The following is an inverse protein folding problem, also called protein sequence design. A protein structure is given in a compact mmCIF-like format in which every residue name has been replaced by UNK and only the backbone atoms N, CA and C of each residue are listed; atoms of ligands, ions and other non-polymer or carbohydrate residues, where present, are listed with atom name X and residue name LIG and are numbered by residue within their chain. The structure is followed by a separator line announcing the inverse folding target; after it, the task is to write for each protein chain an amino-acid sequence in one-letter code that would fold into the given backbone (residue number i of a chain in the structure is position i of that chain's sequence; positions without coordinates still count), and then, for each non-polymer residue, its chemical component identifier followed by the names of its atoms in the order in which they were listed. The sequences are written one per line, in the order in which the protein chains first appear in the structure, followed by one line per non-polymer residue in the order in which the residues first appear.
data_IF_404748061156
#
_entry.id   IF_404748061156
#
_cell.length_a   1.000
_cell.length_b   1.000
_cell.length_c   1.000
_cell.angle_alpha   90.00
_cell.angle_beta   90.00
_cell.angle_gamma   90.00
#
_symmetry.space_group_name_H-M   'P 1'
#
loop_
_entity.id
_entity.type
_entity.pdbx_description
1 polymer ?
#
# COMPACT_ATOMS: atom_id res chain seq x y z
N UNK A 1 -10.49 -8.44 -20.01
CA UNK A 1 -11.42 -8.62 -19.27
C UNK A 1 -11.32 -7.14 -18.05
N UNK A 2 -12.18 -6.05 -17.76
CA UNK A 2 -11.86 -5.20 -17.15
C UNK A 2 -12.04 -5.57 -15.93
N UNK A 3 -11.54 -5.35 -14.79
CA UNK A 3 -11.21 -5.73 -13.24
C UNK A 3 -12.87 -4.73 -12.76
N UNK A 4 -13.36 -5.87 -11.88
CA UNK A 4 -14.85 -5.09 -11.07
C UNK A 4 -14.04 -4.41 -9.99
N UNK A 5 -14.28 -3.63 -9.46
CA UNK A 5 -14.25 -2.52 -8.46
C UNK A 5 -15.19 -2.16 -7.51
N UNK A 6 -14.67 -2.57 -6.16
CA UNK A 6 -15.56 -2.18 -5.06
C UNK A 6 -14.74 -1.03 -4.01
N UNK A 7 -15.24 0.39 -3.86
CA UNK A 7 -14.16 1.29 -3.21
C UNK A 7 -15.50 1.72 -2.36
N UNK A 8 -14.79 2.33 -0.69
CA UNK A 8 -15.54 3.24 -0.01
C UNK A 8 -14.33 4.08 0.25
N UNK A 9 -15.10 5.29 0.29
CA UNK A 9 -13.55 6.16 0.31
C UNK A 9 -12.27 6.58 -0.30
N UNK A 10 -12.31 5.64 -1.52
CA UNK A 10 -11.24 5.54 -2.22
C UNK A 10 -10.48 6.27 -2.60
N UNK A 11 -10.77 7.90 -2.84
CA UNK A 11 -9.79 8.77 -3.00
C UNK A 11 -9.32 9.94 -1.96
N UNK A 12 -9.58 9.33 -0.45
CA UNK A 12 -9.38 10.31 0.91
C UNK A 12 -7.94 10.02 0.46
N UNK A 13 -7.01 10.68 1.00
CA UNK A 13 -5.41 10.72 0.93
C UNK A 13 -5.54 11.07 2.64
N UNK A 14 -4.57 10.13 3.08
CA UNK A 14 -4.52 9.78 4.54
C UNK A 14 -2.79 9.53 4.72
N UNK A 15 -2.19 9.84 5.99
CA UNK A 15 -0.92 9.37 6.73
C UNK A 15 -1.18 7.93 6.18
N UNK A 16 -0.13 7.24 5.62
CA UNK A 16 0.42 5.76 5.36
C UNK A 16 1.01 4.97 5.98
N UNK A 17 2.11 5.88 6.68
CA UNK A 17 3.23 5.54 7.60
C UNK A 17 4.16 4.51 6.39
N UNK A 18 4.61 3.43 6.64
CA UNK A 18 5.15 2.23 6.30
C UNK A 18 5.11 1.94 4.70
N UNK A 19 3.30 1.85 4.19
CA UNK A 19 2.76 1.58 3.30
C UNK A 19 3.25 2.31 1.72
N UNK A 20 3.86 3.53 1.53
CA UNK A 20 4.58 4.41 0.46
C UNK A 20 5.63 3.77 0.25
N UNK A 21 6.18 2.96 0.73
CA UNK A 21 7.85 2.08 0.37
C UNK A 21 7.57 1.21 -0.87
N UNK A 22 6.17 1.46 -1.00
CA UNK A 22 6.00 0.47 -2.33
C UNK A 22 6.51 1.51 -3.29
N UNK A 23 6.27 2.66 -3.40
CA UNK A 23 6.65 3.99 -4.62
C UNK A 23 8.05 3.88 -4.33
N UNK A 24 9.06 3.43 -3.18
CA UNK A 24 10.52 3.22 -3.45
C UNK A 24 10.69 2.06 -4.49
N UNK A 25 10.27 1.24 -3.98
CA UNK A 25 10.25 0.15 -4.76
C UNK A 25 10.45 0.21 -6.36
N UNK A 26 8.88 0.77 -6.84
CA UNK A 26 9.30 1.15 -7.95
C UNK A 26 9.82 2.26 -8.82
N UNK A 27 10.41 3.43 -7.79
CA UNK A 27 11.33 4.27 -8.41
C UNK A 27 12.66 3.71 -8.44
N UNK A 28 13.14 2.15 -7.49
CA UNK A 28 14.35 1.77 -7.49
C UNK A 28 14.90 0.68 -9.18
N UNK A 29 13.61 0.37 -9.55
CA UNK A 29 13.50 -0.55 -11.10
C UNK A 29 13.11 0.61 -11.76
N UNK A 30 12.43 1.57 -11.69
CA UNK A 30 12.56 2.52 -12.46
C UNK A 30 13.58 3.15 -13.29
N UNK A 31 14.15 3.63 -12.11
CA UNK A 31 15.68 4.41 -12.13
C UNK A 31 16.64 3.09 -12.68
N UNK A 32 16.58 1.71 -12.13
CA UNK A 32 17.77 0.61 -13.21
C UNK A 32 17.67 0.61 -14.61
N UNK A 33 15.68 0.46 -14.74
CA UNK A 33 15.94 0.45 -16.12
C UNK A 33 16.05 1.36 -17.13
N UNK A 34 16.16 2.70 -16.32
CA UNK A 34 17.28 3.85 -16.84
C UNK A 34 18.73 4.04 -17.03
N UNK A 35 19.32 2.95 -16.29
CA UNK A 35 20.29 2.81 -16.34
C UNK A 35 21.36 3.42 -14.76
N UNK A 36 20.62 4.17 -14.07
CA UNK A 36 20.58 4.91 -12.88
C UNK A 36 21.24 4.36 -11.52
N UNK A 37 20.68 3.17 -11.37
CA UNK A 37 20.95 2.23 -10.81
C UNK A 37 21.04 0.86 -10.80
N UNK A 38 22.07 0.02 -10.14
CA UNK A 38 22.07 -1.07 -9.96
C UNK A 38 21.30 -1.68 -9.21
N UNK A 39 20.76 -3.06 -9.67
CA UNK A 39 19.95 -4.10 -8.69
C UNK A 39 21.19 -4.94 -8.60
N UNK A 40 22.05 -4.34 -7.51
CA UNK A 40 23.29 -6.05 -7.37
C UNK A 40 22.52 -6.32 -6.21
N UNK A 41 22.87 -7.43 -5.80
CA UNK A 41 22.76 -7.68 -4.35
C UNK A 41 22.58 -7.37 -3.18
N UNK A 42 23.28 -5.94 -3.01
CA UNK A 42 23.13 -5.20 -1.81
C UNK A 42 21.69 -4.96 -1.84
N UNK A 43 21.34 -4.18 -2.96
CA UNK A 43 20.29 -2.74 -3.53
C UNK A 43 18.85 -4.19 -3.66
N UNK A 44 19.07 -5.28 -3.85
CA UNK A 44 17.92 -6.34 -3.98
C UNK A 44 17.55 -6.59 -2.19
N UNK A 45 19.16 -6.96 -1.47
CA UNK A 45 18.66 -7.00 0.12
C UNK A 45 17.81 -6.04 0.61
N UNK A 46 18.23 -4.80 0.15
CA UNK A 46 17.59 -3.56 0.65
C UNK A 46 16.67 -3.57 0.73
N UNK A 47 16.24 -3.53 -0.41
CA UNK A 47 14.57 -3.54 -1.03
C UNK A 47 13.70 -4.79 -0.31
N UNK A 48 14.35 -5.73 -0.60
CA UNK A 48 13.73 -7.34 0.25
C UNK A 48 13.08 -6.79 1.66
N UNK A 49 14.70 -6.29 2.17
CA UNK A 49 14.01 -6.05 4.06
C UNK A 49 13.27 -4.81 4.30
N UNK A 50 13.64 -3.66 3.34
CA UNK A 50 12.48 -2.26 3.18
C UNK A 50 11.16 -3.16 3.33
N UNK A 51 10.86 -3.96 2.07
CA UNK A 51 9.28 -4.45 1.88
C UNK A 51 8.85 -5.74 3.32
N UNK A 52 9.73 -6.78 3.36
CA UNK A 52 8.81 -7.72 4.06
C UNK A 52 9.35 -7.51 5.51
N UNK A 53 10.39 -7.14 5.94
CA UNK A 53 10.30 -6.82 7.29
C UNK A 53 9.92 -4.91 7.63
N UNK A 54 9.45 -4.03 6.59
CA UNK A 54 9.08 -2.89 6.84
C UNK A 54 10.38 -2.08 7.51
N UNK A 55 11.77 -2.46 7.00
CA UNK A 55 12.91 -1.89 7.49
C UNK A 55 12.84 -0.78 7.35
N UNK A 56 13.25 0.74 8.36
CA UNK A 56 12.95 2.18 8.01
C UNK A 56 14.82 2.39 7.87
N UNK A 57 15.05 1.86 8.10
CA UNK A 57 16.74 2.14 7.56
C UNK A 57 17.10 1.61 6.13
N UNK A 58 17.15 0.44 5.87
CA UNK A 58 16.64 -0.01 4.66
C UNK A 58 16.00 1.20 3.32
N UNK A 59 15.09 1.57 3.84
CA UNK A 59 13.85 2.25 2.91
C UNK A 59 14.41 4.01 2.95
N UNK A 60 15.52 4.19 3.85
CA UNK A 60 15.97 5.55 4.04
C UNK A 60 17.00 5.44 3.04
N UNK A 61 17.59 4.47 2.98
CA UNK A 61 19.13 4.25 2.20
C UNK A 61 18.48 4.14 0.82
N UNK A 62 17.75 3.45 0.77
CA UNK A 62 17.80 3.29 -0.57
C UNK A 62 16.24 4.51 -1.30
N UNK A 63 16.29 4.91 0.01
CA UNK A 63 15.47 6.65 -1.29
C UNK A 63 16.36 7.45 -1.01
N UNK A 64 17.71 7.65 -0.65
CA UNK A 64 18.69 8.09 -0.94
C UNK A 64 19.40 7.80 -2.00
N UNK A 65 19.22 6.38 -2.47
CA UNK A 65 19.87 6.11 -3.86
C UNK A 65 19.46 6.01 -4.77
N UNK A 66 18.02 5.90 -4.52
CA UNK A 66 16.98 6.54 -6.04
C UNK A 66 16.92 8.06 -6.11
N UNK A 67 16.93 9.04 -4.85
CA UNK A 67 16.58 10.10 -4.55
C UNK A 67 15.24 10.56 -5.02
N UNK A 68 14.95 11.45 -3.98
CA UNK A 68 13.75 11.87 -3.26
C UNK A 68 13.04 12.95 -4.46
N UNK A 69 13.25 13.89 -5.22
CA UNK A 69 12.88 14.22 -6.24
C UNK A 69 12.54 13.03 -7.27
N UNK A 70 13.51 12.04 -7.49
CA UNK A 70 13.21 11.20 -8.69
C UNK A 70 11.69 10.67 -8.00
N UNK A 71 11.67 10.20 -7.12
CA UNK A 71 10.71 9.36 -6.57
C UNK A 71 9.33 10.34 -6.92
N UNK A 72 9.52 11.48 -6.23
CA UNK A 72 8.21 12.19 -6.69
C UNK A 72 7.97 12.81 -8.28
N UNK A 73 8.90 12.81 -8.99
CA UNK A 73 8.70 13.15 -10.14
C UNK A 73 8.03 11.94 -10.77
N UNK A 74 8.42 10.90 -10.91
CA UNK A 74 7.93 9.75 -11.23
C UNK A 74 6.29 9.33 -10.49
N UNK A 75 6.06 9.72 -9.52
CA UNK A 75 4.76 9.35 -8.79
C UNK A 75 3.31 10.19 -9.94
N UNK A 76 4.65 11.21 -10.17
CA UNK A 76 3.06 12.44 -10.96
C UNK A 76 3.59 12.32 -12.33
N UNK A 77 4.46 11.28 -12.75
CA UNK A 77 4.38 11.33 -14.34
C UNK A 77 3.11 10.43 -15.41
N UNK A 78 3.37 10.97 -15.82
CA UNK A 78 1.97 10.57 -16.80
C UNK A 78 1.87 9.00 -17.14
N UNK A 79 3.57 8.40 -17.32
CA UNK A 79 3.28 6.95 -17.23
C UNK A 79 2.59 6.50 -16.24
N UNK A 80 2.43 6.58 -14.97
CA UNK A 80 1.80 6.22 -13.77
C UNK A 80 1.26 6.79 -13.12
N UNK A 81 1.01 8.10 -12.86
CA UNK A 81 -0.17 8.90 -12.27
C UNK A 81 -0.27 8.48 -11.10
N UNK A 82 0.51 7.87 -9.92
CA UNK A 82 0.48 7.23 -9.04
C UNK A 82 0.13 8.78 -7.98
N UNK A 83 0.38 9.85 -8.02
CA UNK A 83 0.19 10.97 -7.24
C UNK A 83 -0.63 12.40 -8.10
N UNK A 84 -1.99 12.35 -8.09
CA UNK A 84 -2.28 13.49 -9.24
C UNK A 84 -3.31 14.16 -8.04
N UNK A 85 -2.93 15.17 -8.23
CA UNK A 85 -3.50 16.64 -7.18
C UNK A 85 -5.03 16.70 -7.64
N UNK A 86 -5.88 16.29 -8.99
CA UNK A 86 -6.55 16.33 -9.55
C UNK A 86 -7.97 15.24 -8.70
N UNK A 87 -6.78 14.06 -8.79
CA UNK A 87 -7.53 12.93 -8.43
C UNK A 87 -7.49 13.02 -6.31
N UNK A 88 -7.00 14.06 -5.86
CA UNK A 88 -7.26 13.69 -4.16
C UNK A 88 -5.30 13.38 -3.94
N UNK A 89 -5.09 13.45 -4.89
CA UNK A 89 -2.87 13.18 -4.36
C UNK A 89 -2.89 11.50 -4.67
N UNK A 90 -2.36 10.88 -3.84
CA UNK A 90 -2.02 9.44 -4.36
C UNK A 90 -0.71 9.30 -2.92
N UNK A 91 0.08 8.23 -3.64
CA UNK A 91 1.51 7.81 -3.14
C UNK A 91 2.53 9.22 -3.14
N UNK A 92 2.64 9.25 -1.71
CA UNK A 92 3.51 10.35 -1.69
C UNK A 92 4.78 9.95 -0.21
N UNK A 93 6.29 10.09 -0.50
CA UNK A 93 6.99 9.99 -0.24
C UNK A 93 8.29 11.41 0.26
N UNK A 94 7.91 11.92 0.99
CA UNK A 94 8.47 13.00 1.09
C UNK A 94 9.37 13.48 2.75
N UNK A 95 9.56 12.12 2.79
CA UNK A 95 10.76 12.20 3.98
C UNK A 95 11.53 11.48 4.54
N UNK A 96 13.13 10.98 4.79
CA UNK A 96 13.21 9.85 5.36
C UNK A 96 12.52 8.88 6.37
N UNK A 97 12.65 7.73 6.35
CA UNK A 97 11.74 6.96 7.59
C UNK A 97 12.97 6.97 8.55
N UNK A 98 13.21 8.39 9.00
CA UNK A 98 14.34 8.26 10.17
C UNK A 98 14.02 9.71 11.12
N UNK A 99 14.84 10.05 12.13
CA UNK A 99 14.28 11.12 13.09
C UNK A 99 14.88 12.46 11.73
N UNK A 100 14.41 12.48 10.90
CA UNK A 100 14.75 13.94 10.17
C UNK A 100 13.67 15.03 10.04
N UNK A 101 14.01 15.87 9.46
CA UNK A 101 13.12 16.94 8.39
C UNK A 101 12.63 16.14 7.24
N UNK A 102 11.27 16.79 7.09
CA UNK A 102 10.94 16.26 5.64
C UNK A 102 11.44 16.89 4.52
N UNK A 103 12.38 16.47 3.49
CA UNK A 103 12.54 16.90 2.43
C UNK A 103 11.33 17.87 1.77
N UNK A 104 10.68 17.52 1.62
CA UNK A 104 8.87 18.13 0.75
C UNK A 104 8.07 17.63 1.03
N UNK A 105 7.11 17.72 1.97
CA UNK A 105 5.62 17.32 2.23
C UNK A 105 4.64 17.64 1.21
N UNK A 106 3.56 16.44 1.39
CA UNK A 106 2.69 16.76 -0.09
C UNK A 106 2.00 17.50 0.27
N UNK A 107 1.74 18.17 -1.13
CA UNK A 107 1.44 19.65 -1.19
C UNK A 107 -0.36 20.08 -1.18
N UNK A 108 -1.04 18.80 -1.06
CA UNK A 108 -2.38 19.00 -0.91
C UNK A 108 -2.38 19.08 1.03
N UNK A 109 -1.91 17.94 1.54
CA UNK A 109 -2.43 17.82 2.94
C UNK A 109 -1.19 17.82 3.63
N UNK A 110 0.16 18.43 3.24
CA UNK A 110 0.90 18.05 3.66
C UNK A 110 1.40 17.24 4.76
N UNK A 111 1.02 16.01 4.19
CA UNK A 111 1.35 14.26 4.61
C UNK A 111 3.06 13.96 4.47
N UNK A 112 3.66 13.72 5.52
CA UNK A 112 5.30 13.21 5.18
C UNK A 112 5.48 11.82 4.48
N UNK A 113 4.44 11.18 4.26
CA UNK A 113 3.89 10.10 3.95
C UNK A 113 2.68 9.69 3.72
N UNK A 114 2.02 9.87 2.47
CA UNK A 114 0.91 9.97 2.37
C UNK A 114 0.17 8.78 1.16
N UNK A 115 -1.17 8.49 0.95
CA UNK A 115 -2.03 7.40 0.01
C UNK A 115 -3.21 7.91 0.32
N UNK A 116 -4.01 7.28 -1.12
CA UNK A 116 -4.93 6.75 -1.51
C UNK A 116 -5.01 5.46 -1.51
N UNK A 117 -6.66 4.97 -0.97
CA UNK A 117 -6.49 3.89 -1.22
C UNK A 117 -6.64 3.42 -2.77
N UNK A 118 -7.17 4.36 -3.50
CA UNK A 118 -7.31 4.23 -4.86
C UNK A 118 -5.76 3.89 -5.57
N UNK A 119 -4.81 4.84 -5.55
CA UNK A 119 -3.58 4.66 -6.26
C UNK A 119 -2.96 3.61 -5.50
N UNK A 120 -2.77 3.32 -4.47
CA UNK A 120 -2.18 2.31 -3.83
C UNK A 120 -3.09 0.84 -4.98
N UNK A 121 -3.99 0.89 -4.94
CA UNK A 121 -4.92 -0.43 -5.78
C UNK A 121 -4.34 0.05 -7.23
N UNK A 122 -4.18 1.28 -8.34
CA UNK A 122 -3.55 1.16 -9.08
C UNK A 122 -2.30 0.24 -8.95
N UNK A 123 -1.64 1.10 -8.38
CA UNK A 123 0.23 -0.13 -8.30
C UNK A 123 -0.02 -1.25 -8.11
N UNK A 124 -0.77 -1.88 -7.58
CA UNK A 124 -0.74 -3.59 -7.43
C UNK A 124 -1.83 -3.90 -8.79
N UNK A 125 -2.55 -3.09 -9.39
CA UNK A 125 -2.93 -3.41 -10.55
C UNK A 125 -1.80 -3.32 -11.64
N UNK A 126 -1.16 -2.55 -11.46
CA UNK A 126 -0.15 -2.46 -12.65
C UNK A 126 0.66 -3.42 -12.56
N UNK A 127 1.50 -3.49 -11.35
CA UNK A 127 2.20 -4.39 -10.87
C UNK A 127 1.75 -6.20 -11.20
N UNK A 128 0.45 -6.28 -11.06
CA UNK A 128 -0.33 -7.59 -11.26
C UNK A 128 -0.50 -7.69 -13.27
N UNK A 129 -0.11 -6.60 -14.00
CA UNK A 129 -0.43 -6.72 -15.28
C UNK A 129 0.62 -6.40 -15.64
N UNK A 130 2.12 -6.55 -15.44
CA UNK A 130 3.23 -6.25 -16.01
C UNK A 130 3.80 -4.98 -16.60
N UNK A 131 2.28 -4.20 -15.97
CA UNK A 131 2.76 -2.72 -16.60
C UNK A 131 3.74 -1.86 -15.72
N UNK A 132 4.28 -1.98 -14.65
CA UNK A 132 5.16 -1.41 -13.54
C UNK A 132 6.27 -1.76 -14.03
N UNK A 133 6.93 -1.04 -15.07
CA UNK A 133 8.25 -0.43 -15.83
C UNK A 133 8.27 -1.56 -16.71
N UNK A 134 8.30 -3.25 -16.63
CA UNK A 134 8.51 -3.96 -17.53
C UNK A 134 7.73 -5.00 -17.27
N UNK A 135 7.53 -5.83 -17.59
CA UNK A 135 7.14 -7.58 -16.98
C UNK A 135 8.14 -8.32 -16.41
N UNK A 136 9.24 -8.59 -16.45
CA UNK A 136 10.04 -8.70 -15.98
C UNK A 136 9.94 -7.78 -14.52
N UNK A 137 10.45 -6.95 -14.53
CA UNK A 137 10.44 -5.76 -13.34
C UNK A 137 9.09 -5.88 -12.35
N UNK A 138 8.15 -6.08 -12.98
CA UNK A 138 6.78 -6.37 -12.39
C UNK A 138 6.77 -7.85 -11.53
N UNK A 139 7.52 -8.77 -12.33
CA UNK A 139 7.60 -10.22 -11.67
C UNK A 139 8.67 -10.14 -10.63
N UNK A 140 9.74 -9.59 -10.34
CA UNK A 140 10.76 -9.35 -9.74
C UNK A 140 10.28 -8.07 -8.47
N UNK A 141 9.34 -7.63 -8.42
CA UNK A 141 8.70 -6.84 -7.60
C UNK A 141 7.79 -7.62 -7.05
N UNK A 142 6.98 -8.30 -7.63
CA UNK A 142 5.95 -9.57 -6.92
C UNK A 142 6.71 -10.21 -6.05
N UNK A 143 7.45 -10.70 -6.46
CA UNK A 143 8.72 -11.69 -5.29
C UNK A 143 9.22 -11.07 -4.30
N UNK A 144 9.25 -9.76 -4.47
CA UNK A 144 10.07 -8.94 -3.25
C UNK A 144 8.42 -8.52 -2.53
N UNK A 145 7.82 -8.56 -2.83
CA UNK A 145 6.68 -7.95 -1.91
C UNK A 145 5.92 -9.72 -1.29
N UNK A 146 6.24 -10.55 -2.10
CA UNK A 146 5.75 -11.92 -1.34
C UNK A 146 6.89 -12.38 0.27
N UNK A 147 6.20 -13.32 0.68
CA UNK A 147 6.71 -13.78 1.94
C UNK A 147 6.88 -12.78 3.15
N UNK A 148 5.51 -11.72 3.37
CA UNK A 148 5.86 -10.83 4.05
C UNK A 148 6.15 -11.44 5.52
N UNK A 149 7.65 -10.96 5.97
CA UNK A 149 7.58 -11.07 7.62
C UNK A 149 6.82 -10.91 8.88
N UNK A 150 5.91 -9.66 8.72
CA UNK A 150 5.42 -9.34 9.90
C UNK A 150 4.01 -9.84 9.82
N UNK A 151 3.44 -10.56 10.55
CA UNK A 151 2.04 -11.68 10.67
C UNK A 151 1.20 -10.74 11.05
N UNK A 152 0.27 -8.78 10.79
CA UNK A 152 -0.55 -8.61 11.77
C UNK A 152 -1.49 -8.29 10.26
N UNK A 153 -2.98 -7.64 10.74
CA UNK A 153 -3.84 -7.31 10.15
C UNK A 153 -4.08 -8.46 8.60
N UNK A 154 -3.87 -7.55 7.30
CA UNK A 154 -4.21 -9.30 6.23
C UNK A 154 -3.48 -10.18 6.38
N UNK A 155 -2.42 -10.58 7.19
CA UNK A 155 -1.66 -11.62 7.01
C UNK A 155 -1.77 -12.35 8.36
N UNK A 156 -2.59 -11.77 9.26
CA UNK A 156 -3.33 -12.72 10.44
C UNK A 156 -4.80 -12.70 9.66
N UNK A 157 -5.37 -12.09 9.38
CA UNK A 157 -6.79 -12.22 8.91
C UNK A 157 -6.72 -13.37 8.15
N UNK A 158 -5.84 -13.99 6.81
CA UNK A 158 -5.77 -14.41 6.06
C UNK A 158 -5.07 -15.88 6.84
N UNK A 159 -4.05 -15.92 7.52
CA UNK A 159 -3.50 -17.40 8.25
C UNK A 159 -4.42 -17.89 9.01
N UNK A 160 -5.26 -17.47 9.70
CA UNK A 160 -6.34 -17.72 10.67
C UNK A 160 -7.77 -18.08 9.55
N UNK A 161 -8.01 -17.84 9.12
CA UNK A 161 -9.45 -18.22 8.22
C UNK A 161 -9.31 -18.17 6.85
N UNK A 162 -8.05 -18.23 6.39
CA UNK A 162 -8.00 -18.38 4.96
C UNK A 162 -6.62 -19.64 4.56
N UNK A 163 -6.57 -20.61 4.74
CA UNK A 163 -5.21 -21.28 5.14
C UNK A 163 -5.15 -21.58 3.72
N UNK A 164 -3.71 -20.78 3.25
CA UNK A 164 -3.22 -21.72 1.43
C UNK A 164 -3.26 -20.42 0.96
N UNK A 165 -3.89 -19.11 1.38
CA UNK A 165 -4.29 -18.13 1.11
C UNK A 165 -2.40 -17.34 0.65
N UNK A 166 -1.70 -16.54 -0.70
CA UNK A 166 -0.78 -16.09 -0.65
C UNK A 166 -1.19 -14.33 -1.20
N UNK A 167 -0.09 -13.91 -0.13
CA UNK A 167 0.17 -12.41 -0.26
C UNK A 167 1.11 -11.87 -0.58
N UNK A 168 0.64 -10.81 -1.96
CA UNK A 168 2.14 -9.75 -1.85
C UNK A 168 1.79 -8.94 -1.85
N UNK A 169 2.51 -8.32 0.01
CA UNK A 169 1.96 -7.12 0.62
C UNK A 169 3.04 -5.93 0.94
N UNK A 170 2.33 -4.94 1.44
CA UNK A 170 2.66 -3.93 2.41
C UNK A 170 1.68 -3.34 3.25
N UNK A 171 2.19 -3.14 4.35
CA UNK A 171 1.38 -2.65 5.34
C UNK A 171 2.20 -1.54 5.83
N UNK A 172 1.98 -0.72 6.41
CA UNK A 172 2.16 0.70 7.45
C UNK A 172 1.52 0.82 9.11
N UNK A 173 2.53 0.94 9.97
CA UNK A 173 1.54 1.93 10.92
C UNK A 173 2.25 2.66 11.89
N UNK A 174 1.52 3.46 12.65
CA UNK A 174 2.27 4.92 13.26
C UNK A 174 1.25 5.51 14.16
N UNK A 175 1.27 4.98 15.11
CA UNK A 175 0.16 5.36 16.45
C UNK A 175 -1.43 4.90 16.03
N UNK A 176 -2.18 5.31 15.92
CA UNK A 176 -3.82 5.47 15.49
C UNK A 176 -3.71 5.32 13.90
N UNK A 177 -2.96 5.60 13.04
CA UNK A 177 -2.88 5.09 11.54
C UNK A 177 -2.40 3.45 11.47
N UNK A 178 -3.22 2.85 10.93
CA UNK A 178 -3.00 1.73 9.97
C UNK A 178 -3.20 1.62 8.96
N UNK A 179 -2.35 0.85 7.66
CA UNK A 179 -2.74 0.79 6.30
C UNK A 179 -2.45 -0.60 5.88
N UNK A 180 -2.89 -1.04 5.30
CA UNK A 180 -2.37 -2.90 4.75
C UNK A 180 -3.15 -3.05 3.08
N UNK A 181 -2.26 -3.40 2.26
CA UNK A 181 -2.82 -3.71 0.70
C UNK A 181 -1.76 -4.77 0.24
N UNK A 182 -2.51 -5.07 -0.72
CA UNK A 182 -2.10 -6.36 -1.50
C UNK A 182 -2.48 -7.01 -2.59
N UNK A 183 -2.18 -7.63 -3.32
CA UNK A 183 -2.58 -9.19 -4.21
C UNK A 183 -2.98 -10.21 -3.04
N UNK A 184 -4.01 -10.35 -3.23
CA UNK A 184 -4.31 -11.95 -2.71
C UNK A 184 -4.45 -12.77 -3.45
N UNK A 185 -3.74 -14.19 -3.42
CA UNK A 185 -4.10 -15.36 -4.29
C UNK A 185 -4.56 -16.73 -3.42
N UNK A 186 -5.83 -17.21 -3.90
CA UNK A 186 -6.33 -18.61 -3.53
C UNK A 186 -6.78 -19.24 -4.45
N UNK A 187 -7.03 -20.82 -4.53
CA UNK A 187 -7.41 -21.33 -5.23
C UNK A 187 -7.53 -20.99 -6.92
N UNK A 188 -6.53 -20.38 -7.35
CA UNK A 188 -6.26 -19.98 -8.56
C UNK A 188 -7.30 -18.70 -9.10
N UNK A 189 -7.66 -17.90 -7.56
CA UNK A 189 -8.12 -16.54 -7.90
C UNK A 189 -7.39 -15.33 -7.49
N UNK A 190 -7.51 -14.04 -7.84
CA UNK A 190 -6.25 -13.10 -7.56
C UNK A 190 -7.97 -12.01 -7.48
N UNK A 191 -7.51 -11.49 -6.38
CA UNK A 191 -8.10 -10.11 -6.05
C UNK A 191 -7.15 -9.02 -5.68
N UNK A 192 -7.10 -7.45 -5.43
CA UNK A 192 -6.58 -6.94 -5.06
C UNK A 192 -7.45 -6.00 -3.75
N UNK A 193 -6.84 -6.00 -2.54
CA UNK A 193 -7.18 -5.32 -1.41
C UNK A 193 -6.58 -4.42 -0.89
N UNK A 194 -7.06 -3.02 -0.20
CA UNK A 194 -6.12 -1.81 0.00
C UNK A 194 -7.43 -1.61 1.22
N UNK A 195 -7.06 -1.32 2.48
CA UNK A 195 -7.78 -0.94 3.82
C UNK A 195 -6.76 -0.09 4.37
N UNK A 196 -7.34 1.40 4.77
CA UNK A 196 -6.42 2.44 5.53
C UNK A 196 -7.61 3.11 6.35
N UNK A 197 -7.10 2.94 8.03
CA UNK A 197 -7.60 3.52 8.86
C UNK A 197 -7.16 4.07 9.83
N UNK A 198 -7.56 5.80 10.59
CA UNK A 198 -7.00 6.10 11.55
C UNK A 198 -8.01 5.75 12.88
N UNK A 199 -7.33 4.78 13.72
CA UNK A 199 -8.35 3.90 14.71
C UNK A 199 -6.91 3.20 15.90
N UNK A 200 -7.08 3.59 17.14
CA UNK A 200 -6.60 2.32 17.42
C UNK A 200 -6.75 1.26 18.03
N UNK A 201 -8.25 0.92 17.43
CA UNK A 201 -8.16 -0.48 17.09
C UNK A 201 -8.41 -1.17 15.46
N UNK A 202 -7.62 -0.34 14.39
CA UNK A 202 -6.94 -0.46 13.11
C UNK A 202 -6.40 -1.70 12.82
N UNK A 203 -5.41 -2.27 13.71
CA UNK A 203 -5.17 -3.37 13.62
C UNK A 203 -6.03 -4.24 13.18
N UNK A 204 -6.58 -4.97 14.16
CA UNK A 204 -7.69 -5.85 14.21
C UNK A 204 -8.59 -5.93 13.20
N UNK A 205 -9.59 -4.55 12.72
CA UNK A 205 -10.73 -4.02 11.84
C UNK A 205 -9.55 -4.36 10.46
N UNK A 206 -8.60 -4.34 9.94
CA UNK A 206 -8.30 -4.48 8.76
C UNK A 206 -7.54 -6.28 8.84
N UNK A 207 -7.41 -6.84 9.80
CA UNK A 207 -7.50 -8.15 10.28
C UNK A 207 -8.91 -8.95 9.85
N UNK A 208 -9.57 -8.10 10.35
CA UNK A 208 -11.71 -8.76 9.95
C UNK A 208 -11.83 -8.29 8.31
N UNK A 209 -11.30 -6.97 8.27
CA UNK A 209 -12.16 -6.79 6.73
C UNK A 209 -11.40 -7.64 5.73
N UNK A 210 -10.21 -8.17 5.81
CA UNK A 210 -9.36 -8.72 4.39
C UNK A 210 -10.05 -10.41 4.91
N UNK A 211 -10.86 -10.70 5.40
CA UNK A 211 -11.77 -11.74 5.67
C UNK A 211 -12.98 -11.69 4.78
N UNK A 212 -13.81 -10.37 5.33
CA UNK A 212 -14.84 -9.93 4.49
C UNK A 212 -14.57 -9.77 2.91
N UNK A 213 -13.57 -9.15 2.70
CA UNK A 213 -13.36 -9.31 1.06
C UNK A 213 -12.86 -10.24 0.51
N UNK A 214 -12.35 -11.45 0.99
CA UNK A 214 -11.78 -12.63 0.62
C UNK A 214 -13.25 -13.20 0.07
N UNK A 215 -14.93 -13.76 1.38
CA UNK A 215 -15.63 -14.06 1.29
C UNK A 215 -16.50 -13.31 -0.02
N UNK A 216 -16.69 -11.83 -0.06
CA UNK A 216 -17.29 -11.30 -1.54
C UNK A 216 -16.46 -11.87 -2.73
N UNK A 217 -15.48 -12.26 -2.86
CA UNK A 217 -14.80 -12.53 -3.87
C UNK A 217 -14.92 -14.06 -3.87
N UNK A 218 -14.81 -14.93 -2.45
CA UNK A 218 -15.16 -16.38 -3.40
C UNK A 218 -16.46 -16.78 -2.98
N UNK A 219 -17.14 -16.25 -1.89
CA UNK A 219 -18.24 -17.16 -1.72
C UNK A 219 -19.52 -15.78 -1.48
N UNK A 220 -19.69 -14.85 -2.84
CA UNK A 220 -20.49 -14.15 -2.45
C UNK A 220 -22.33 -14.23 -2.33
N UNK A 221 -22.09 -15.48 -2.34
CA UNK A 221 -23.81 -15.84 -1.84
C UNK A 221 -23.77 -15.99 -0.40
N UNK A 222 -22.79 -16.39 0.06
CA UNK A 222 -22.96 -16.08 1.42
C UNK A 222 -22.76 -14.73 2.62
N UNK A 223 -22.62 -14.02 1.78
CA UNK A 223 -22.46 -12.55 2.57
C UNK A 223 -24.01 -12.15 2.44
N UNK A 224 -24.30 -11.95 3.39
CA UNK A 224 -25.52 -11.60 3.65
C UNK A 224 -25.85 -9.56 3.54
N UNK A 225 -26.56 -9.17 3.03
CA UNK A 225 -26.47 -7.88 2.44
C UNK A 225 -27.07 -7.03 3.69
N UNK A 226 -27.75 -7.48 4.64
CA UNK A 226 -28.57 -6.95 6.08
C UNK A 226 -27.38 -7.27 7.29
N UNK A 227 -26.24 -8.05 7.15
CA UNK A 227 -25.65 -8.03 8.35
C UNK A 227 -24.17 -7.73 8.26
N UNK A 228 -24.25 -5.98 9.05
CA UNK A 228 -22.96 -5.34 9.13
C UNK A 228 -22.29 -6.75 10.18
N UNK A 229 -20.64 -7.06 9.30
CA UNK A 229 -20.08 -7.45 10.18
C UNK A 229 -19.52 -6.48 11.50
N UNK A 230 -20.16 -5.63 11.30
CA UNK A 230 -18.98 -4.21 12.32
C UNK A 230 -20.58 -3.91 13.58
N UNK A 231 -20.83 -4.61 14.02
CA UNK A 231 -22.14 -4.08 15.17
C UNK A 231 -21.41 -3.05 15.91
N UNK A 232 -20.64 -2.75 16.05
CA UNK A 232 -19.85 -1.51 16.66
C UNK A 232 -19.61 0.16 15.85
N UNK A 233 -20.36 -0.11 14.82
CA UNK A 233 -20.55 1.20 13.90
C UNK A 233 -21.54 1.51 13.23
N UNK A 234 -22.59 0.92 14.00
CA UNK A 234 -24.45 1.63 13.56
C UNK A 234 -24.80 2.77 14.37
N UNK A 235 -23.31 2.97 14.81
CA UNK A 235 -23.60 4.20 15.70
C UNK A 235 -22.35 5.32 15.67
N UNK A 236 -21.78 4.97 14.62
CA UNK A 236 -20.59 6.62 14.55
C UNK A 236 -21.36 7.69 13.52
N UNK A 237 -21.81 8.79 14.55
CA UNK A 237 -22.33 10.18 14.03
C UNK A 237 -20.87 10.76 12.98
N UNK A 238 -21.42 11.16 11.79
CA UNK A 238 -20.75 11.61 10.72
C UNK A 238 -19.36 12.40 11.63
N UNK A 239 -17.53 11.90 10.92
CA UNK A 239 -16.76 12.43 11.84
C UNK A 239 -16.65 14.19 12.18
N UNK A 240 -16.39 14.54 12.59
CA UNK A 240 -15.88 16.22 13.13
C UNK A 240 -14.98 16.61 12.37
N UNK A 241 -15.21 17.38 11.48
CA UNK A 241 -14.85 18.28 10.28
C UNK A 241 -13.16 17.84 11.27
N UNK A 242 -12.06 17.59 10.02
CA UNK A 242 -11.04 17.87 10.28
C UNK A 242 -10.16 19.69 10.82
N UNK A 243 -9.67 19.22 11.92
CA UNK A 243 -9.15 20.62 12.79
C UNK A 243 -7.75 20.30 12.04
N UNK A 244 -7.32 21.36 11.58
CA UNK A 244 -5.63 21.22 11.05
C UNK A 244 -4.68 20.96 12.79
N UNK A 245 -3.89 19.87 12.34
CA UNK A 245 -2.93 19.70 13.28
C UNK A 245 -1.54 20.25 13.02
N UNK A 246 -1.30 20.64 14.41
CA UNK A 246 0.12 21.65 14.01
C UNK A 246 1.25 21.35 13.41
#
# INVERSE_FOLDING_TARGET
ERPRVAAVNAHEMMYAASLPKIAILLGAFHKAAEGGLELDDDTRRLLTNMIRHSSNSAATTMLERVGYSYVADMLQSKRYQLYDPEMNGGLWVGKPYAKAGAWKRDPMYNLSHGATPFEVARFYYMLDTGQLVSEQASSEMREILSKPAIEHKFVAGLNTHRPGSEIMRKSGTWRTFHSDSGIIERDGRRYIAVGMVNHPSGSRWLSRLIVALDDLVFNPENVRRDQSPWPELRHVDAPPQARALP
#
